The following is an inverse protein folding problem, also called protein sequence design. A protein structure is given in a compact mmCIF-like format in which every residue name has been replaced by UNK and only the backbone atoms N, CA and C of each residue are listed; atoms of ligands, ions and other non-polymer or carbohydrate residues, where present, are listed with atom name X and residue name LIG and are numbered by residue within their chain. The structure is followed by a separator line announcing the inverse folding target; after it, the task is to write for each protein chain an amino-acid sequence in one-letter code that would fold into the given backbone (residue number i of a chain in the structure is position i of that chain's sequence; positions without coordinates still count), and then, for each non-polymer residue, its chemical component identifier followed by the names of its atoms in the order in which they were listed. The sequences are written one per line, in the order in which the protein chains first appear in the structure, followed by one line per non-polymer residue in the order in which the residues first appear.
data_IF_980099121418
#
_entry.id   IF_980099121418
#
_cell.length_a   1.000
_cell.length_b   1.000
_cell.length_c   1.000
_cell.angle_alpha   90.00
_cell.angle_beta   90.00
_cell.angle_gamma   90.00
#
_symmetry.space_group_name_H-M   'P 1'
#
loop_
_entity.id
_entity.type
_entity.pdbx_description
1 polymer ?
#
# COMPACT_ATOMS: atom_id res chain seq x y z
N UNK A 1 20.16 -47.24 4.56
CA UNK A 1 20.72 -46.16 3.81
C UNK A 1 19.60 -45.28 3.89
N UNK A 2 19.66 -43.94 4.13
CA UNK A 2 19.07 -43.52 5.02
C UNK A 2 18.41 -42.12 3.49
N UNK A 3 17.01 -42.47 3.68
CA UNK A 3 16.20 -41.66 2.42
C UNK A 3 16.33 -40.08 3.00
N UNK A 4 17.32 -39.19 2.36
CA UNK A 4 17.09 -38.00 3.21
C UNK A 4 16.36 -37.03 2.23
N UNK A 5 14.25 -36.83 3.16
CA UNK A 5 13.59 -36.19 1.99
C UNK A 5 14.06 -34.79 1.71
N UNK A 6 14.44 -34.31 0.64
CA UNK A 6 15.13 -32.99 0.13
C UNK A 6 13.69 -32.29 -0.09
N UNK A 7 13.43 -31.26 0.98
CA UNK A 7 12.66 -30.77 1.41
C UNK A 7 13.15 -29.70 0.60
N UNK A 8 12.43 -29.25 -1.02
CA UNK A 8 12.38 -28.55 -1.68
C UNK A 8 11.81 -27.23 -0.65
N UNK A 9 12.39 -25.73 -0.44
CA UNK A 9 11.73 -24.47 -0.40
C UNK A 9 11.10 -24.27 -1.37
N UNK A 10 9.40 -24.83 -1.37
CA UNK A 10 8.91 -23.68 -2.89
C UNK A 10 8.26 -22.61 -2.11
N UNK A 11 9.64 -21.82 -1.90
CA UNK A 11 9.11 -20.37 -2.41
C UNK A 11 8.17 -20.11 -3.33
N UNK A 12 6.74 -20.55 -2.80
CA UNK A 12 5.62 -19.96 -3.13
C UNK A 12 6.21 -18.29 -3.83
N UNK A 13 6.59 -18.36 -5.32
CA UNK A 13 6.42 -17.21 -5.48
C UNK A 13 5.08 -16.37 -5.72
N UNK A 14 5.04 -15.35 -4.76
CA UNK A 14 4.19 -14.51 -4.75
C UNK A 14 3.75 -13.69 -6.43
N UNK A 15 3.18 -14.12 -7.11
CA UNK A 15 2.93 -13.12 -8.31
C UNK A 15 2.56 -12.12 -7.72
N UNK A 16 3.18 -11.03 -7.93
CA UNK A 16 2.60 -10.04 -8.05
C UNK A 16 1.72 -9.63 -9.12
N UNK A 17 0.43 -9.52 -9.09
CA UNK A 17 -0.49 -8.95 -10.22
C UNK A 17 -0.54 -7.73 -10.28
N UNK A 18 -1.17 -6.90 -9.18
CA UNK A 18 -1.32 -5.74 -8.60
C UNK A 18 -0.53 -4.86 -9.90
N UNK A 19 -0.39 -3.76 -10.30
CA UNK A 19 0.58 -2.58 -11.25
C UNK A 19 0.07 -1.36 -10.29
N UNK A 20 1.41 -0.62 -9.99
CA UNK A 20 1.42 0.70 -9.75
C UNK A 20 1.36 1.25 -11.09
N UNK A 21 0.58 1.68 -11.70
CA UNK A 21 0.26 2.34 -12.88
C UNK A 21 0.24 4.02 -12.74
N UNK A 22 0.52 4.91 -11.33
CA UNK A 22 0.34 5.49 -11.24
C UNK A 22 1.28 6.37 -9.83
N UNK A 23 2.05 7.21 -10.14
CA UNK A 23 3.04 7.61 -8.50
C UNK A 23 3.19 9.15 -8.66
N UNK A 24 2.19 9.98 -8.46
CA UNK A 24 1.98 11.26 -8.56
C UNK A 24 2.18 12.32 -7.35
N UNK A 25 2.86 13.48 -7.79
CA UNK A 25 3.50 14.25 -6.76
C UNK A 25 1.77 15.24 -6.75
N UNK A 26 0.95 15.71 -5.97
CA UNK A 26 0.05 16.77 -5.47
C UNK A 26 0.56 18.19 -5.72
N UNK A 27 0.13 18.68 -6.46
CA UNK A 27 0.52 19.96 -6.07
C UNK A 27 -0.16 21.09 -4.90
N UNK A 28 -1.34 20.62 -4.14
CA UNK A 28 -1.44 21.02 -2.90
C UNK A 28 -2.39 20.15 -2.12
N UNK A 29 -2.04 20.62 -0.80
CA UNK A 29 -3.11 20.31 0.35
C UNK A 29 -4.60 20.48 0.05
N UNK A 30 -4.75 19.61 -1.31
CA UNK A 30 -6.58 19.65 -1.94
C UNK A 30 -7.38 19.15 -0.27
N UNK A 31 -8.73 19.22 -0.56
CA UNK A 31 -9.63 18.91 0.31
C UNK A 31 -9.51 17.47 0.53
N UNK A 32 -8.96 16.73 0.19
CA UNK A 32 -9.02 15.47 0.11
C UNK A 32 -7.95 14.78 0.82
N UNK A 33 -6.66 15.58 0.36
CA UNK A 33 -5.37 15.35 1.01
C UNK A 33 -5.71 15.81 3.04
N UNK A 34 -6.09 17.07 3.35
CA UNK A 34 -6.73 17.38 4.06
C UNK A 34 -6.94 16.75 4.97
N UNK A 35 -8.46 15.74 4.49
CA UNK A 35 -9.07 14.46 4.85
C UNK A 35 -8.62 13.54 5.37
N UNK A 36 -7.47 13.33 4.46
CA UNK A 36 -6.53 12.22 5.12
C UNK A 36 -5.73 12.31 5.95
N UNK A 37 -4.99 13.79 6.05
CA UNK A 37 -3.85 13.89 6.85
C UNK A 37 -4.71 14.62 8.08
N UNK A 38 -5.03 14.50 8.79
CA UNK A 38 -5.70 15.75 9.48
C UNK A 38 -4.52 16.60 10.72
N UNK A 39 -3.62 15.93 10.77
CA UNK A 39 -1.89 16.41 11.23
C UNK A 39 -0.97 16.38 10.52
N UNK A 40 -0.85 16.62 9.37
CA UNK A 40 -0.27 17.21 8.20
C UNK A 40 1.18 17.42 9.09
N UNK A 41 2.11 16.59 8.59
CA UNK A 41 3.24 17.52 9.00
C UNK A 41 4.25 18.30 8.35
N UNK A 42 4.34 19.73 8.95
CA UNK A 42 5.54 20.23 8.04
C UNK A 42 6.14 20.07 7.14
N UNK A 43 6.37 20.82 5.99
CA UNK A 43 7.15 20.94 4.88
C UNK A 43 6.73 19.57 4.17
N UNK A 44 6.14 18.62 5.01
CA UNK A 44 5.50 17.43 4.26
C UNK A 44 5.83 17.32 2.58
N UNK A 45 5.52 16.64 1.77
CA UNK A 45 5.21 16.39 0.47
C UNK A 45 4.11 15.43 0.33
N UNK A 46 3.51 15.68 -0.64
CA UNK A 46 1.91 14.35 -0.64
C UNK A 46 2.15 13.73 -2.22
N UNK A 47 1.56 12.69 -2.38
CA UNK A 47 1.58 11.83 -3.64
C UNK A 47 0.28 10.92 -3.72
N UNK A 48 0.17 10.65 -4.70
CA UNK A 48 -0.86 9.95 -5.19
C UNK A 48 -0.78 8.42 -5.71
N UNK A 49 -0.86 7.06 -5.38
CA UNK A 49 0.06 6.39 -5.65
C UNK A 49 -1.72 5.57 -6.46
N UNK A 50 -2.12 4.80 -7.67
CA UNK A 50 -2.59 4.30 -8.16
C UNK A 50 -2.47 2.76 -8.42
N UNK A 51 -3.35 2.00 -7.85
CA UNK A 51 -2.87 0.80 -7.86
C UNK A 51 -3.86 -0.20 -9.08
N UNK A 52 -3.45 -0.85 -9.95
CA UNK A 52 -4.36 -1.39 -10.77
C UNK A 52 -4.55 -2.62 -10.61
N UNK A 53 -5.21 -3.23 -9.52
CA UNK A 53 -5.80 -4.98 -9.26
C UNK A 53 -5.72 -5.71 -10.81
N UNK A 54 -5.67 -6.74 -10.95
CA UNK A 54 -5.75 -7.75 -11.91
C UNK A 54 -7.84 -7.64 -11.85
N UNK A 55 -7.82 -7.86 -13.42
CA UNK A 55 -9.95 -8.12 -12.79
C UNK A 55 -10.27 -6.58 -13.01
N UNK A 56 -11.90 -6.81 -13.15
CA UNK A 56 -12.69 -5.48 -13.02
C UNK A 56 -12.99 -5.25 -11.27
N UNK A 57 -12.45 -5.13 -10.65
CA UNK A 57 -12.42 -4.72 -9.62
C UNK A 57 -12.07 -3.23 -9.06
N UNK A 58 -11.72 -2.93 -9.60
CA UNK A 58 -11.64 -1.20 -9.59
C UNK A 58 -10.38 -0.60 -9.37
N UNK A 59 -9.71 0.90 -9.45
CA UNK A 59 -8.86 1.28 -9.19
C UNK A 59 -8.45 1.41 -7.75
N UNK A 60 -7.49 1.12 -6.75
CA UNK A 60 -6.98 1.60 -5.66
C UNK A 60 -6.19 2.65 -5.90
N UNK A 61 -6.11 3.81 -4.89
CA UNK A 61 -5.69 4.80 -4.38
C UNK A 61 -4.93 4.90 -3.04
N UNK A 62 -3.95 5.22 -3.05
CA UNK A 62 -3.39 6.20 -1.29
C UNK A 62 -2.58 7.22 -1.73
N UNK A 63 -3.48 8.00 -0.97
CA UNK A 63 -2.53 8.91 -0.38
C UNK A 63 -1.02 8.86 0.17
N UNK A 64 -0.34 9.61 -0.01
CA UNK A 64 1.17 9.49 0.30
C UNK A 64 1.73 10.52 1.17
N UNK A 65 1.93 10.84 2.40
CA UNK A 65 2.70 12.11 2.57
C UNK A 65 3.98 11.32 3.02
N UNK A 66 5.55 11.98 2.77
CA UNK A 66 6.64 12.30 2.84
C UNK A 66 6.97 13.58 3.83
N UNK A 67 7.28 12.95 4.91
CA UNK A 67 7.90 14.40 5.90
C UNK A 67 9.27 14.62 5.24
N UNK A 68 9.35 15.75 5.34
CA UNK A 68 10.89 16.34 4.93
C UNK A 68 11.94 15.62 6.15
N UNK A 69 11.69 14.99 7.15
CA UNK A 69 12.51 13.95 8.19
C UNK A 69 12.87 12.62 7.57
N UNK A 70 12.24 12.26 6.45
CA UNK A 70 12.46 11.03 5.72
C UNK A 70 13.95 10.72 5.28
N UNK A 71 14.53 9.75 5.92
CA UNK A 71 13.76 7.95 6.07
C UNK A 71 13.72 8.10 7.70
N UNK A 72 13.79 9.07 8.82
CA UNK A 72 14.24 8.86 10.29
C UNK A 72 12.37 8.72 10.30
N UNK A 73 11.78 9.46 9.52
CA UNK A 73 10.20 10.01 9.46
C UNK A 73 9.42 9.06 8.43
N UNK A 74 8.60 7.60 8.86
CA UNK A 74 8.32 7.21 7.60
C UNK A 74 7.05 7.66 6.82
N UNK A 75 6.86 7.01 5.46
CA UNK A 75 5.80 7.43 4.63
C UNK A 75 4.75 7.45 5.34
N UNK A 76 3.51 8.15 5.31
CA UNK A 76 2.02 7.49 5.84
C UNK A 76 1.60 7.73 4.60
N UNK A 77 0.91 6.11 4.57
CA UNK A 77 -0.27 5.55 3.64
C UNK A 77 -1.82 6.08 3.63
N UNK A 78 -2.71 6.49 3.38
CA UNK A 78 -3.95 6.30 3.44
C UNK A 78 -4.39 5.65 2.47
N UNK A 79 -5.60 4.84 2.11
CA UNK A 79 -6.07 3.97 1.15
C UNK A 79 -7.11 4.45 0.90
N UNK A 80 -7.60 4.96 -0.30
CA UNK A 80 -9.14 4.79 -0.75
C UNK A 80 -9.03 4.11 -1.96
N UNK A 81 -11.01 4.32 -2.32
CA UNK A 81 -11.53 3.88 -3.26
C UNK A 81 -11.26 4.86 -4.86
N UNK A 82 -10.54 4.98 -6.04
CA UNK A 82 -10.81 5.74 -6.75
C UNK A 82 -12.64 6.09 -6.83
N UNK A 83 -12.76 7.52 -6.86
CA UNK A 83 -13.95 7.27 -7.03
C UNK A 83 -14.52 7.70 -8.62
N UNK A 84 -13.54 8.02 -9.61
CA UNK A 84 -13.96 7.70 -10.95
C UNK A 84 -14.44 6.06 -11.31
N UNK A 85 -14.33 5.15 -10.21
CA UNK A 85 -14.79 3.92 -10.85
C UNK A 85 -16.57 4.02 -11.50
N UNK A 86 -16.79 3.69 -12.63
CA UNK A 86 -17.88 3.60 -12.91
C UNK A 86 -19.15 2.74 -12.57
N UNK A 87 -18.58 1.49 -11.33
CA UNK A 87 -19.07 0.35 -11.09
C UNK A 87 -19.32 0.78 -9.37
N UNK A 88 -21.24 1.55 -9.12
CA UNK A 88 -21.21 1.82 -7.56
C UNK A 88 -21.45 0.81 -6.92
N UNK A 89 -20.80 0.67 -5.69
CA UNK A 89 -20.69 -0.28 -5.15
C UNK A 89 -22.23 -0.44 -3.49
N UNK A 90 -22.43 -1.21 -3.58
CA UNK A 90 -23.61 -1.59 -2.22
C UNK A 90 -22.81 -0.96 -0.90
N UNK A 91 -23.80 -0.24 -0.13
CA UNK A 91 -23.58 0.52 1.18
C UNK A 91 -22.51 -0.66 1.84
N UNK A 92 -22.87 -2.22 1.65
CA UNK A 92 -22.06 -3.24 2.10
C UNK A 92 -20.79 -3.05 1.73
N UNK A 93 -20.88 -3.31 0.55
CA UNK A 93 -19.27 -3.32 -0.34
C UNK A 93 -18.48 -2.35 -0.05
N UNK A 94 -19.09 -1.04 -0.12
CA UNK A 94 -17.96 -0.11 0.26
C UNK A 94 -17.67 -0.33 2.10
N UNK A 95 -18.65 -0.48 3.16
CA UNK A 95 -17.99 -0.62 4.27
C UNK A 95 -17.03 -2.05 4.41
N UNK A 96 -17.16 -3.08 4.19
CA UNK A 96 -16.52 -4.05 3.85
C UNK A 96 -15.10 -3.49 3.15
N UNK A 97 -14.90 -2.65 2.13
CA UNK A 97 -13.81 -2.06 1.48
C UNK A 97 -12.96 -0.97 2.20
N UNK A 98 -13.46 -0.19 3.19
CA UNK A 98 -13.51 0.50 4.11
C UNK A 98 -12.58 0.13 5.01
N UNK A 99 -12.93 -0.71 5.32
CA UNK A 99 -12.51 -2.13 6.69
C UNK A 99 -11.25 -2.25 6.25
N UNK A 100 -11.16 -2.97 4.98
CA UNK A 100 -10.15 -3.68 4.43
C UNK A 100 -9.10 -2.49 3.82
N UNK A 101 -9.48 -1.24 3.14
CA UNK A 101 -8.49 -0.41 3.16
C UNK A 101 -7.85 -0.10 4.35
N UNK A 102 -8.57 0.30 5.14
CA UNK A 102 -8.12 0.87 6.52
C UNK A 102 -6.84 -0.28 7.46
N UNK A 103 -7.35 -1.64 7.07
CA UNK A 103 -6.07 -2.97 7.72
C UNK A 103 -5.08 -2.61 6.78
N UNK A 104 -5.29 -2.59 5.87
CA UNK A 104 -4.24 -2.50 4.82
C UNK A 104 -3.24 -1.10 4.99
N UNK A 105 -3.88 -0.44 4.79
CA UNK A 105 -2.83 1.14 5.77
C UNK A 105 -2.40 0.60 7.04
N UNK A 106 -3.15 0.08 7.92
CA UNK A 106 -2.56 -0.07 9.62
C UNK A 106 -1.27 -0.92 8.91
N UNK A 107 -1.21 -2.39 8.38
CA UNK A 107 -0.26 -3.17 7.93
C UNK A 107 0.77 -2.31 7.12
N UNK A 108 1.00 -1.40 6.58
CA UNK A 108 1.70 -1.01 5.81
C UNK A 108 2.52 0.62 6.28
N UNK A 109 1.83 1.24 7.27
CA UNK A 109 2.20 1.79 8.15
C UNK A 109 2.65 2.09 9.46
N UNK A 110 2.60 0.62 10.08
CA UNK A 110 3.00 0.22 11.22
C UNK A 110 3.72 -1.05 11.20
N UNK A 111 3.85 -2.13 10.30
CA UNK A 111 4.86 -2.54 10.36
C UNK A 111 5.91 -2.04 9.08
N UNK A 112 6.26 -0.92 9.10
CA UNK A 112 6.93 -0.43 7.96
C UNK A 112 8.37 -0.66 8.80
N UNK A 113 9.26 -0.61 9.91
CA UNK A 113 10.03 -0.94 10.31
C UNK A 113 10.63 -2.50 9.83
N UNK A 114 9.38 -3.64 9.60
CA UNK A 114 9.80 -4.90 9.50
C UNK A 114 10.14 -5.05 7.61
N UNK A 115 9.97 -4.09 7.30
CA UNK A 115 10.15 -3.96 5.80
C UNK A 115 11.51 -4.06 5.48
N UNK A 116 12.46 -3.12 6.44
CA UNK A 116 13.36 -3.21 6.00
C UNK A 116 15.05 -4.73 6.50
N UNK A 117 15.65 -4.79 6.25
CA UNK A 117 16.39 -5.59 6.96
C UNK A 117 16.98 -5.55 7.91
N UNK A 118 17.39 -6.20 8.86
CA UNK A 118 17.62 -5.92 10.28
C UNK A 118 19.15 -5.64 10.43
N UNK A 119 19.46 -3.85 10.58
CA UNK A 119 20.64 -3.45 11.00
C UNK A 119 20.66 -2.08 9.99
N UNK A 120 19.86 -1.38 8.61
CA UNK A 120 19.67 -0.71 8.59
C UNK A 120 18.02 0.39 8.76
N UNK A 121 18.15 0.71 9.98
CA UNK A 121 17.02 1.45 10.09
C UNK A 121 16.44 2.76 9.82
N UNK A 122 17.06 3.33 8.90
CA UNK A 122 16.99 4.60 8.14
C UNK A 122 17.20 4.36 6.67
N UNK A 123 16.71 3.39 5.82
CA UNK A 123 16.90 2.94 4.77
C UNK A 123 15.86 3.89 3.94
N UNK A 124 16.30 4.62 2.54
CA UNK A 124 15.51 5.24 1.66
C UNK A 124 14.69 3.94 0.94
N UNK A 125 14.09 2.53 0.91
CA UNK A 125 14.10 2.24 0.20
C UNK A 125 12.96 1.39 1.16
N UNK A 126 12.45 2.22 2.47
CA UNK A 126 11.30 1.56 3.03
C UNK A 126 9.83 2.24 2.11
N UNK A 127 10.28 3.04 1.16
CA UNK A 127 9.13 3.61 0.94
C UNK A 127 8.65 2.43 -0.08
N UNK A 128 10.04 2.14 -1.22
CA UNK A 128 9.63 0.98 -2.18
C UNK A 128 9.44 -0.29 -1.39
N UNK A 129 9.24 -0.77 -0.42
CA UNK A 129 9.12 -1.93 0.41
C UNK A 129 7.17 -1.82 0.82
N UNK A 130 7.40 -0.73 1.22
CA UNK A 130 5.34 -0.44 1.66
C UNK A 130 4.75 -0.17 0.39
N UNK A 131 4.97 0.28 -1.01
CA UNK A 131 4.58 0.16 -2.35
C UNK A 131 4.42 -1.41 -2.36
N UNK A 132 5.76 -2.18 -2.47
CA UNK A 132 5.22 -3.58 -2.83
C UNK A 132 4.18 -3.94 -2.23
N UNK A 133 4.34 -3.82 -0.28
CA UNK A 133 3.53 -4.43 0.39
C UNK A 133 2.09 -4.21 -0.38
N UNK A 134 1.81 -3.30 -0.56
CA UNK A 134 0.28 -2.17 -1.18
C UNK A 134 0.39 -3.34 -2.64
N UNK A 135 0.80 -3.47 -3.42
CA UNK A 135 0.96 -4.30 -4.17
C UNK A 135 0.43 -6.23 -4.03
N UNK A 136 0.90 -6.41 -3.09
CA UNK A 136 0.89 -7.66 -2.37
C UNK A 136 -0.51 -8.18 -2.12
N UNK A 137 -1.09 -7.15 -1.15
CA UNK A 137 -2.16 -7.00 -0.18
C UNK A 137 -3.22 -5.80 -1.08
N UNK A 138 -3.09 -5.69 -2.17
CA UNK A 138 -4.23 -4.99 -3.65
C UNK A 138 -4.64 -6.48 -4.15
N UNK A 139 -3.69 -7.59 -4.18
CA UNK A 139 -4.07 -8.20 -5.22
C UNK A 139 -5.78 -9.06 -4.40
N UNK A 140 -5.99 -9.61 -5.28
CA UNK A 140 -7.07 -10.79 -5.07
C UNK A 140 -6.79 -11.83 -5.17
N UNK A 141 -6.90 -12.35 -3.69
CA UNK A 141 -6.35 -13.90 -3.78
C UNK A 141 -6.81 -14.68 -4.33
N UNK A 142 -6.30 -15.81 -4.77
CA UNK A 142 -6.84 -17.05 -5.43
C UNK A 142 -8.03 -16.97 -4.87
N UNK A 143 -8.96 -17.21 -5.11
CA UNK A 143 -10.17 -17.73 -4.56
C UNK A 143 -9.86 -19.46 -4.99
N UNK A 144 -9.28 -20.01 -3.77
CA UNK A 144 -9.68 -22.38 -4.20
C UNK A 144 -10.45 -22.61 -3.84
#
# INVERSE_FOLDING_TARGET
KDKRVQVHPSIAHVSVQTKLTSFAKLSKRDDVTMAAFPEPADGATYFRAAFAPPGDLGRVVALVQISPDYPTVRPRFVLQHDLASTVVPTTNQLKVRELSYTDMAAEVNEFASDLIPVGDCASYDVLIHQVRTLQVLTCPSPMI
#
